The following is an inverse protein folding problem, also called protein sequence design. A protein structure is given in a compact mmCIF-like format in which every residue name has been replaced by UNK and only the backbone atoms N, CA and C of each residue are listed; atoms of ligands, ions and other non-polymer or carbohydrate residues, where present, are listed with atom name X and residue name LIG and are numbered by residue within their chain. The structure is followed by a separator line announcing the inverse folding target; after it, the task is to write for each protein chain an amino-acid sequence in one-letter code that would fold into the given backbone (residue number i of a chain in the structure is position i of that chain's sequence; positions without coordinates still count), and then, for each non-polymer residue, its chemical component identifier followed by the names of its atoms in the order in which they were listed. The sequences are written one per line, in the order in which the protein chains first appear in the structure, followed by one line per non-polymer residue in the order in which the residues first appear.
data_IF_132972915360
#
_entry.id   IF_132972915360
#
_cell.length_a   1.000
_cell.length_b   1.000
_cell.length_c   1.000
_cell.angle_alpha   90.00
_cell.angle_beta   90.00
_cell.angle_gamma   90.00
#
_symmetry.space_group_name_H-M   'P 1'
#
loop_
_entity.id
_entity.type
_entity.pdbx_description
1 polymer ?
#
# COMPACT_ATOMS: atom_id res chain seq x y z
N UNK A 1 16.67 64.40 -6.64
CA UNK A 1 15.34 63.75 -6.90
C UNK A 1 15.93 62.48 -8.36
N UNK A 2 15.22 61.61 -7.51
CA UNK A 2 15.03 60.01 -8.65
C UNK A 2 14.00 60.30 -8.94
N UNK A 3 13.35 60.44 -10.51
CA UNK A 3 12.35 60.06 -11.44
C UNK A 3 11.94 58.29 -11.07
N UNK A 4 11.92 58.14 -9.49
CA UNK A 4 12.39 56.44 -9.52
C UNK A 4 11.92 56.17 -8.07
N UNK A 5 10.35 56.13 -7.74
CA UNK A 5 9.60 55.69 -6.52
C UNK A 5 10.05 54.01 -6.91
N UNK A 6 10.36 53.97 -5.00
CA UNK A 6 10.58 52.56 -4.79
C UNK A 6 9.33 51.33 -4.85
N UNK A 7 9.30 50.75 -5.94
CA UNK A 7 8.11 50.06 -6.45
C UNK A 7 8.13 48.66 -5.86
N UNK A 8 7.66 48.39 -4.46
CA UNK A 8 7.18 47.67 -3.62
C UNK A 8 6.42 45.95 -4.34
N UNK A 9 7.41 45.11 -5.61
CA UNK A 9 6.78 44.33 -5.92
C UNK A 9 6.08 43.22 -4.92
N UNK A 10 4.86 43.22 -4.33
CA UNK A 10 5.16 41.77 -3.12
C UNK A 10 4.44 41.00 -4.52
N UNK A 11 5.31 39.95 -4.20
CA UNK A 11 5.09 38.30 -4.52
C UNK A 11 4.27 37.29 -3.69
N UNK A 12 2.85 37.53 -4.15
CA UNK A 12 1.97 36.77 -3.70
C UNK A 12 2.41 35.14 -3.99
N UNK A 13 2.85 34.30 -3.25
CA UNK A 13 3.64 33.15 -3.44
C UNK A 13 2.30 32.40 -3.13
N UNK A 14 0.94 32.42 -3.79
CA UNK A 14 0.16 31.45 -3.42
C UNK A 14 0.65 29.75 -3.87
N UNK A 15 0.10 28.48 -3.17
CA UNK A 15 -0.37 27.38 -3.70
C UNK A 15 -0.59 27.20 -4.78
N UNK A 16 -1.38 28.10 -5.45
CA UNK A 16 -1.77 27.87 -6.65
C UNK A 16 -0.75 28.16 -7.91
N UNK A 17 -0.11 29.42 -7.36
CA UNK A 17 1.26 29.87 -7.80
C UNK A 17 2.26 28.96 -7.95
N UNK A 18 2.56 28.36 -6.82
CA UNK A 18 3.85 27.35 -6.52
C UNK A 18 3.54 25.85 -7.75
N UNK A 19 2.21 25.80 -7.46
CA UNK A 19 2.13 24.33 -8.76
C UNK A 19 1.92 25.02 -10.30
N UNK A 20 1.54 25.87 -10.49
CA UNK A 20 1.46 26.10 -11.96
C UNK A 20 2.77 27.03 -11.80
N UNK A 21 3.74 26.72 -11.64
CA UNK A 21 5.39 27.07 -11.78
C UNK A 21 5.80 25.51 -11.90
N UNK A 22 5.54 24.74 -10.90
CA UNK A 22 5.84 23.13 -11.20
C UNK A 22 5.34 23.08 -12.51
N UNK A 23 3.61 23.01 -12.39
CA UNK A 23 3.29 22.28 -14.06
C UNK A 23 4.00 23.21 -15.42
N UNK A 24 3.69 24.04 -15.05
CA UNK A 24 4.64 25.07 -16.69
C UNK A 24 5.60 24.57 -16.82
N UNK A 25 6.64 23.77 -15.91
CA UNK A 25 7.82 23.17 -16.01
C UNK A 25 7.86 21.43 -17.16
N UNK A 26 6.41 21.40 -16.00
CA UNK A 26 6.89 20.06 -17.12
C UNK A 26 5.76 19.82 -18.62
N UNK A 27 5.69 20.82 -18.98
CA UNK A 27 4.94 21.11 -20.26
C UNK A 27 6.05 20.66 -21.74
N UNK A 28 6.96 20.88 -21.24
CA UNK A 28 8.26 20.67 -21.93
C UNK A 28 8.40 19.44 -21.86
N UNK A 29 8.50 18.49 -21.01
CA UNK A 29 8.62 17.14 -20.56
C UNK A 29 7.55 16.55 -21.29
N UNK A 30 6.15 17.06 -21.61
CA UNK A 30 5.19 16.21 -22.55
C UNK A 30 5.89 16.28 -23.83
N UNK A 31 5.99 16.46 -24.31
CA UNK A 31 6.41 16.92 -25.38
C UNK A 31 7.86 16.56 -26.24
N UNK A 32 8.90 15.92 -25.09
CA UNK A 32 9.69 14.67 -25.78
C UNK A 32 9.57 13.97 -26.09
N UNK A 33 9.97 13.05 -27.53
CA UNK A 33 9.49 11.10 -27.79
C UNK A 33 10.10 10.25 -26.33
N UNK A 34 10.89 10.85 -25.96
CA UNK A 34 12.10 9.88 -24.94
C UNK A 34 11.92 10.47 -23.43
N UNK A 35 10.76 11.14 -22.79
CA UNK A 35 10.95 11.30 -21.91
C UNK A 35 10.12 10.44 -20.80
N UNK A 36 12.01 9.78 -20.45
CA UNK A 36 11.86 8.63 -19.33
C UNK A 36 10.97 8.96 -18.02
N UNK A 37 10.50 10.06 -17.95
CA UNK A 37 9.10 10.49 -16.81
C UNK A 37 7.84 10.31 -16.63
N UNK A 38 7.78 9.74 -18.42
CA UNK A 38 6.54 9.00 -18.85
C UNK A 38 6.67 7.70 -18.95
N UNK A 39 7.64 7.50 -19.21
CA UNK A 39 7.82 5.66 -18.97
C UNK A 39 7.75 4.60 -17.45
N UNK A 40 8.37 5.67 -16.40
CA UNK A 40 7.36 5.72 -15.42
C UNK A 40 6.28 6.49 -15.06
N UNK A 41 5.44 5.49 -15.85
CA UNK A 41 3.88 5.94 -15.48
C UNK A 41 4.07 5.70 -13.59
N UNK A 42 3.50 6.83 -13.25
CA UNK A 42 3.40 7.08 -11.91
C UNK A 42 2.00 5.90 -11.37
N UNK A 43 2.25 5.06 -11.84
CA UNK A 43 0.27 4.13 -11.97
C UNK A 43 0.67 4.05 -10.13
N UNK A 44 -0.48 4.16 -9.61
CA UNK A 44 -0.78 4.20 -8.15
C UNK A 44 -0.30 3.10 -7.65
N UNK A 45 -0.40 2.30 -8.09
CA UNK A 45 0.84 0.32 -7.86
C UNK A 45 2.30 0.86 -7.19
N UNK A 46 3.13 2.19 -8.06
CA UNK A 46 4.16 2.19 -7.33
C UNK A 46 4.99 2.59 -6.63
N UNK A 47 3.87 4.11 -5.82
CA UNK A 47 4.32 4.75 -4.60
C UNK A 47 4.76 3.73 -3.37
N UNK A 48 3.86 2.71 -3.39
CA UNK A 48 3.88 1.97 -2.17
C UNK A 48 5.35 1.08 -2.12
N UNK A 49 6.21 0.85 -3.17
CA UNK A 49 7.24 0.36 -3.42
C UNK A 49 8.40 1.02 -3.54
N UNK A 50 8.68 2.52 -4.16
CA UNK A 50 9.42 3.65 -3.51
C UNK A 50 9.43 3.81 -2.56
N UNK A 51 10.55 4.91 -1.74
CA UNK A 51 11.25 5.46 -0.52
C UNK A 51 10.08 6.66 -0.37
N UNK A 52 9.24 7.20 -1.62
CA UNK A 52 8.77 8.22 -1.38
C UNK A 52 7.50 8.43 -0.87
N UNK A 53 7.03 7.35 -0.90
CA UNK A 53 5.57 7.00 -0.88
C UNK A 53 5.46 5.98 0.57
N UNK A 54 6.59 5.07 0.39
CA UNK A 54 6.88 4.62 2.12
C UNK A 54 7.15 6.20 2.99
N UNK A 55 7.55 7.14 3.21
CA UNK A 55 7.38 8.62 3.79
C UNK A 55 6.39 9.39 3.73
N UNK A 56 5.54 9.11 2.41
CA UNK A 56 4.36 10.02 2.27
C UNK A 56 3.12 8.92 3.23
N UNK A 57 3.09 7.71 3.08
CA UNK A 57 2.58 7.02 4.00
C UNK A 57 2.85 7.02 5.72
N UNK A 58 3.81 6.90 6.35
CA UNK A 58 4.32 6.92 7.09
C UNK A 58 3.61 8.44 7.40
N UNK A 59 4.09 9.97 6.81
CA UNK A 59 3.21 10.87 7.34
C UNK A 59 1.71 10.76 7.31
N UNK A 60 1.30 10.70 6.44
CA UNK A 60 -0.07 10.19 6.19
C UNK A 60 -0.74 9.35 7.90
N UNK A 61 -0.24 8.52 7.86
CA UNK A 61 -0.76 7.64 9.27
C UNK A 61 -0.02 8.56 10.45
N UNK A 62 0.95 9.38 10.42
CA UNK A 62 0.99 10.26 11.83
C UNK A 62 0.38 11.17 12.08
N UNK A 63 -0.51 11.74 11.12
CA UNK A 63 -1.55 12.84 10.65
C UNK A 63 -2.48 12.70 11.37
N UNK A 64 -2.83 11.42 10.87
CA UNK A 64 -4.16 11.18 11.64
C UNK A 64 -4.33 10.43 12.98
N UNK A 65 -3.12 10.15 13.11
CA UNK A 65 -2.88 9.61 14.73
C UNK A 65 -2.77 10.76 15.61
N UNK A 66 -2.24 11.88 15.49
CA UNK A 66 -2.09 13.47 15.87
C UNK A 66 -3.92 14.30 16.10
N UNK A 67 -4.84 13.98 14.50
CA UNK A 67 -5.38 14.68 14.82
C UNK A 67 -6.45 13.80 15.58
N UNK A 68 -6.18 12.48 15.51
CA UNK A 68 -6.94 11.59 16.19
C UNK A 68 -7.00 12.01 18.02
N UNK A 69 -6.35 12.00 18.22
CA UNK A 69 -5.86 12.47 19.91
C UNK A 69 -6.22 13.81 20.23
N UNK A 70 -6.17 15.09 18.88
CA UNK A 70 -6.69 16.49 19.40
C UNK A 70 -8.34 16.15 19.18
N UNK A 71 -8.82 15.35 18.56
CA UNK A 71 -10.26 15.22 18.95
C UNK A 71 -10.40 14.97 20.35
N UNK A 72 -10.16 13.49 20.29
CA UNK A 72 -10.43 13.26 21.82
C UNK A 72 -9.78 14.24 22.89
N UNK A 73 -8.90 15.62 22.98
CA UNK A 73 -8.74 16.39 24.26
C UNK A 73 -10.29 17.08 23.90
N UNK A 74 -10.60 17.69 22.74
CA UNK A 74 -11.45 18.67 22.35
C UNK A 74 -12.67 17.94 23.04
N UNK A 75 -13.25 16.63 22.73
CA UNK A 75 -14.15 16.19 23.37
C UNK A 75 -14.16 15.83 24.54
N UNK A 76 -12.70 15.95 25.54
CA UNK A 76 -12.88 15.49 26.60
C UNK A 76 -13.10 17.47 27.23
N UNK A 77 -12.69 18.90 26.62
CA UNK A 77 -12.72 19.72 27.05
C UNK A 77 -14.22 19.81 26.72
N UNK A 78 -14.98 19.59 25.70
CA UNK A 78 -16.14 20.14 25.44
C UNK A 78 -17.49 19.75 26.46
N UNK A 79 -16.92 18.04 27.29
CA UNK A 79 -17.65 17.94 28.25
C UNK A 79 -17.73 18.10 29.65
N UNK A 80 -16.17 18.83 29.57
CA UNK A 80 -15.95 19.64 30.93
C UNK A 80 -16.83 20.99 31.14
N UNK A 81 -16.76 21.82 30.04
CA UNK A 81 -17.48 23.17 29.54
C UNK A 81 -18.56 22.78 29.93
N UNK A 82 -19.68 21.93 29.59
CA UNK A 82 -20.66 21.77 30.01
C UNK A 82 -21.08 21.55 31.42
N UNK A 83 -20.25 21.81 32.49
CA UNK A 83 -20.17 22.11 33.76
C UNK A 83 -20.49 24.04 33.66
N UNK A 84 -20.05 24.36 33.23
CA UNK A 84 -19.39 25.93 33.46
C UNK A 84 -20.46 27.15 32.69
N UNK A 85 -20.99 26.80 31.62
CA UNK A 85 -22.35 27.46 31.24
C UNK A 85 -21.72 28.09 30.44
N UNK A 86 -20.02 28.77 29.69
CA UNK A 86 -19.73 29.19 28.99
C UNK A 86 -19.75 28.93 27.44
N UNK A 87 -20.87 29.63 27.24
CA UNK A 87 -21.56 30.01 25.70
C UNK A 87 -20.54 30.07 24.75
N UNK A 88 -20.16 30.79 24.78
CA UNK A 88 -18.77 31.34 24.09
C UNK A 88 -17.51 30.47 23.37
N UNK A 89 -17.23 29.82 24.47
CA UNK A 89 -15.93 28.94 24.76
C UNK A 89 -16.52 27.48 24.33
N UNK A 90 -17.49 27.21 24.86
CA UNK A 90 -18.10 26.11 23.84
C UNK A 90 -18.36 26.00 22.41
N UNK A 91 -18.80 27.09 21.70
CA UNK A 91 -19.23 27.74 20.23
C UNK A 91 -18.00 27.37 19.62
N UNK A 92 -16.46 27.98 20.19
CA UNK A 92 -15.14 27.53 19.92
C UNK A 92 -14.97 26.62 19.79
N UNK A 93 -14.95 25.73 20.44
CA UNK A 93 -14.45 24.63 21.06
C UNK A 93 -14.95 23.59 19.77
N UNK A 94 -16.37 23.52 19.49
CA UNK A 94 -17.28 23.06 18.14
C UNK A 94 -16.92 23.00 17.43
N UNK A 95 -16.27 24.43 16.95
CA UNK A 95 -15.88 24.44 16.04
C UNK A 95 -14.40 24.36 15.43
N UNK A 96 -13.44 24.25 16.79
CA UNK A 96 -12.33 24.08 16.42
C UNK A 96 -12.48 22.07 16.23
N UNK A 97 -13.33 21.29 16.74
CA UNK A 97 -13.76 20.18 16.77
C UNK A 97 -13.67 19.40 15.33
N UNK A 98 -15.18 20.34 15.02
CA UNK A 98 -15.50 20.48 13.51
C UNK A 98 -14.38 20.60 12.32
N UNK A 99 -13.39 21.56 12.65
CA UNK A 99 -12.27 21.89 11.58
C UNK A 99 -11.52 20.10 11.77
N UNK A 100 -11.16 20.03 13.25
CA UNK A 100 -10.15 18.20 13.13
C UNK A 100 -11.05 17.61 12.39
N UNK A 101 -12.02 17.04 12.71
CA UNK A 101 -13.06 15.84 12.04
C UNK A 101 -12.96 16.53 10.64
N UNK A 102 -12.81 17.35 9.85
CA UNK A 102 -13.24 17.60 8.65
C UNK A 102 -11.55 17.05 7.49
N UNK A 103 -10.58 17.70 8.53
CA UNK A 103 -9.21 17.46 8.32
C UNK A 103 -9.01 15.35 8.69
N UNK A 104 -9.19 15.20 9.32
CA UNK A 104 -8.93 13.51 9.17
C UNK A 104 -10.11 13.29 8.72
N UNK A 105 -11.45 13.45 7.84
CA UNK A 105 -11.80 12.60 7.03
C UNK A 105 -10.87 12.58 5.80
N UNK A 106 -10.36 13.98 5.34
CA UNK A 106 -9.59 14.49 4.38
C UNK A 106 -8.62 13.77 4.13
N UNK A 107 -7.56 13.10 5.34
CA UNK A 107 -6.61 12.54 5.44
C UNK A 107 -6.51 11.07 5.09
N UNK A 108 -7.87 10.41 5.97
CA UNK A 108 -8.41 9.53 5.91
C UNK A 108 -8.70 8.71 4.64
N UNK A 109 -9.57 9.86 4.05
CA UNK A 109 -9.61 9.54 2.43
C UNK A 109 -8.54 9.32 1.71
N UNK A 110 -7.53 10.47 1.25
CA UNK A 110 -6.15 10.16 1.17
C UNK A 110 -5.11 9.03 1.40
N UNK A 111 -5.59 8.22 2.72
CA UNK A 111 -5.15 7.08 3.08
C UNK A 111 -5.69 5.87 2.27
N UNK A 112 -6.99 5.73 1.81
CA UNK A 112 -7.60 4.71 1.30
C UNK A 112 -7.70 4.82 0.05
N UNK A 113 -7.27 6.40 -0.94
CA UNK A 113 -6.80 6.21 -1.86
C UNK A 113 -5.24 6.25 -2.03
N UNK A 114 -4.56 6.06 -0.98
CA UNK A 114 -3.27 5.53 -1.26
C UNK A 114 -2.99 4.16 -1.88
N UNK A 115 -3.75 3.66 -1.24
CA UNK A 115 -4.25 1.87 -1.21
C UNK A 115 -3.43 0.89 -0.29
N UNK A 116 -2.70 0.10 -0.79
CA UNK A 116 -2.11 -0.63 -0.18
C UNK A 116 -0.73 -0.46 1.09
N UNK A 117 -1.05 -0.98 2.02
CA UNK A 117 0.16 -0.24 3.52
C UNK A 117 1.49 -0.84 2.24
N UNK A 118 2.48 0.32 2.62
CA UNK A 118 3.91 -0.33 2.25
C UNK A 118 4.09 -1.90 3.22
N UNK A 119 5.14 -2.78 2.28
CA UNK A 119 5.72 -3.79 2.98
C UNK A 119 6.47 -2.84 4.26
N UNK A 120 6.64 -3.67 5.55
CA UNK A 120 6.97 -3.29 6.90
C UNK A 120 6.73 -1.37 7.39
N UNK A 121 5.63 -1.02 7.14
CA UNK A 121 5.17 0.10 7.54
C UNK A 121 4.19 -0.60 8.55
N UNK A 122 4.51 0.48 9.69
CA UNK A 122 3.07 0.57 11.12
C UNK A 122 1.72 0.74 10.12
N UNK A 123 0.75 -0.28 10.32
CA UNK A 123 -0.70 0.43 10.73
C UNK A 123 -1.13 1.83 11.32
N UNK A 124 -1.96 2.25 11.24
CA UNK A 124 -2.80 2.76 12.53
C UNK A 124 -3.27 1.81 13.58
N UNK A 125 -3.45 2.46 14.59
CA UNK A 125 -3.42 2.05 16.09
C UNK A 125 -4.59 1.96 16.41
N UNK A 126 -5.24 0.76 17.51
CA UNK A 126 -6.46 1.38 17.93
C UNK A 126 -7.55 1.56 17.37
N UNK A 127 -8.25 2.88 18.46
CA UNK A 127 -9.77 3.15 18.17
C UNK A 127 -9.56 3.56 16.40
N UNK A 128 -8.23 4.24 16.04
CA UNK A 128 -8.10 5.10 15.17
C UNK A 128 -8.63 4.38 13.73
N UNK A 129 -7.99 3.20 13.89
CA UNK A 129 -8.17 2.23 13.02
C UNK A 129 -9.85 1.43 12.93
N UNK A 130 -10.20 1.27 13.93
CA UNK A 130 -11.10 0.70 13.86
C UNK A 130 -12.59 2.16 13.28
N UNK A 131 -12.57 3.51 13.45
CA UNK A 131 -12.97 4.66 12.72
C UNK A 131 -12.65 4.83 11.66
N UNK A 132 -11.76 4.46 11.43
CA UNK A 132 -11.29 4.63 10.02
C UNK A 132 -11.53 3.16 8.82
N UNK A 133 -11.77 2.01 9.29
CA UNK A 133 -12.37 0.77 8.66
C UNK A 133 -13.39 0.85 8.70
N UNK A 134 -14.34 1.74 9.75
CA UNK A 134 -15.99 1.75 9.85
C UNK A 134 -16.54 2.78 8.70
N UNK A 135 -15.96 3.75 8.52
CA UNK A 135 -16.22 5.12 7.97
C UNK A 135 -15.29 4.85 6.26
N UNK A 136 -14.72 4.21 6.25
CA UNK A 136 -13.32 4.49 4.98
C UNK A 136 -13.21 2.75 4.62
N UNK A 137 -13.76 1.74 4.94
CA UNK A 137 -13.17 0.26 4.81
C UNK A 137 -14.12 0.44 3.54
N UNK A 138 -14.94 0.34 3.03
CA UNK A 138 -15.86 0.35 1.58
C UNK A 138 -14.56 1.05 0.58
N UNK A 139 -13.98 1.96 0.40
CA UNK A 139 -12.90 2.42 -0.18
C UNK A 139 -11.69 2.02 -0.39
N UNK A 140 -11.08 1.65 1.28
CA UNK A 140 -10.06 0.73 1.24
C UNK A 140 -10.22 -0.76 0.51
N UNK A 141 -11.08 -1.23 1.01
CA UNK A 141 -11.55 -2.45 0.45
C UNK A 141 -11.60 -2.54 -1.06
N UNK A 142 -12.23 -1.61 -1.89
CA UNK A 142 -12.10 -1.72 -3.34
C UNK A 142 -10.53 -1.05 -3.48
N UNK A 143 -9.97 -0.71 -3.17
CA UNK A 143 -8.86 0.00 -3.33
C UNK A 143 -7.77 -1.32 -3.28
N UNK A 144 -7.90 -2.15 -2.68
CA UNK A 144 -7.31 -3.38 -1.80
C UNK A 144 -7.62 -4.48 -3.20
N UNK A 145 -8.79 -4.77 -3.57
CA UNK A 145 -9.37 -5.45 -4.35
C UNK A 145 -9.04 -4.86 -5.78
N UNK A 146 -9.05 -3.83 -6.81
CA UNK A 146 -8.94 -3.44 -7.51
C UNK A 146 -6.93 -3.73 -8.17
N UNK A 147 -6.27 -3.08 -7.01
CA UNK A 147 -4.65 -3.53 -6.74
C UNK A 147 -3.96 -5.46 -7.34
N UNK A 148 -5.33 -6.12 -5.97
CA UNK A 148 -5.25 -7.31 -6.58
C UNK A 148 -5.36 -7.53 -7.71
N UNK A 149 -6.56 -7.76 -8.52
CA UNK A 149 -7.33 -7.79 -9.50
C UNK A 149 -6.10 -7.11 -10.95
N UNK A 150 -5.24 -6.23 -10.54
CA UNK A 150 -4.35 -5.44 -11.61
C UNK A 150 -3.02 -6.63 -11.55
N UNK A 151 -2.61 -6.71 -10.48
CA UNK A 151 -1.69 -7.51 -10.28
C UNK A 151 -1.68 -9.09 -10.77
N UNK A 152 -2.87 -9.77 -10.38
CA UNK A 152 -3.39 -10.76 -11.54
C UNK A 152 -3.44 -10.64 -12.90
N UNK A 153 -4.03 -9.84 -13.27
CA UNK A 153 -3.98 -9.69 -14.77
C UNK A 153 -2.63 -9.37 -15.25
N UNK A 154 -2.09 -8.66 -14.58
CA UNK A 154 -0.49 -8.83 -15.31
C UNK A 154 0.43 -10.21 -15.10
N UNK A 155 0.20 -10.73 -13.38
CA UNK A 155 0.87 -12.29 -14.14
C UNK A 155 -0.02 -13.24 -14.90
N UNK A 156 -1.51 -13.23 -15.36
CA UNK A 156 -2.33 -14.16 -16.20
C UNK A 156 -1.45 -13.27 -17.72
N UNK A 157 -1.03 -11.91 -17.86
CA UNK A 157 -0.19 -11.49 -19.34
C UNK A 157 0.95 -12.05 -19.75
N UNK A 158 1.76 -11.71 -18.63
CA UNK A 158 3.33 -12.71 -18.49
C UNK A 158 3.06 -14.07 -18.69
N UNK A 159 2.34 -15.13 -18.45
CA UNK A 159 2.02 -16.09 -18.54
C UNK A 159 1.64 -16.25 -19.63
N UNK A 160 1.17 -15.97 -20.50
CA UNK A 160 0.55 -15.83 -21.71
C UNK A 160 1.56 -15.46 -22.51
N UNK A 161 2.07 -14.71 -22.51
CA UNK A 161 3.51 -13.75 -23.35
C UNK A 161 4.08 -14.77 -23.41
N UNK A 162 4.96 -15.41 -22.39
CA UNK A 162 5.93 -16.79 -22.38
C UNK A 162 5.09 -17.97 -23.39
N UNK A 163 3.94 -18.38 -23.06
CA UNK A 163 3.69 -18.99 -24.02
C UNK A 163 3.78 -19.06 -25.56
N UNK A 164 3.52 -17.78 -25.59
CA UNK A 164 3.31 -16.82 -26.97
C UNK A 164 4.67 -17.12 -27.69
N UNK A 165 6.09 -16.41 -26.59
CA UNK A 165 7.31 -16.50 -27.02
C UNK A 165 7.81 -18.09 -27.58
N UNK A 166 7.29 -18.77 -26.82
CA UNK A 166 8.02 -20.05 -27.19
C UNK A 166 7.48 -20.86 -28.46
N UNK A 167 5.79 -20.34 -28.47
CA UNK A 167 5.05 -20.82 -29.86
C UNK A 167 6.10 -20.05 -31.07
N UNK A 168 5.88 -18.66 -30.47
CA UNK A 168 5.99 -17.89 -32.55
C UNK A 168 7.55 -17.31 -32.64
N UNK A 169 8.59 -17.45 -31.66
CA UNK A 169 9.32 -16.64 -31.87
C UNK A 169 10.26 -17.60 -32.36
N UNK A 170 11.99 -17.05 -33.08
CA UNK A 170 12.57 -17.67 -34.08
C UNK A 170 13.35 -18.47 -32.39
N UNK A 171 14.07 -19.42 -32.96
CA UNK A 171 14.44 -20.33 -31.81
C UNK A 171 15.64 -19.60 -31.16
N UNK A 172 16.46 -18.57 -31.77
CA UNK A 172 17.32 -18.13 -31.23
C UNK A 172 17.10 -16.98 -30.44
N UNK A 173 16.14 -16.27 -30.26
CA UNK A 173 15.29 -15.49 -29.63
C UNK A 173 14.36 -16.16 -28.13
N UNK A 174 13.79 -17.30 -28.55
CA UNK A 174 12.88 -17.83 -27.61
C UNK A 174 13.56 -17.56 -26.51
N UNK A 175 14.65 -18.65 -26.03
CA UNK A 175 14.99 -18.20 -24.86
C UNK A 175 15.10 -17.60 -23.92
N UNK A 176 15.68 -16.02 -24.56
CA UNK A 176 16.18 -14.49 -23.84
C UNK A 176 14.71 -14.11 -23.63
N UNK A 177 13.74 -14.26 -24.76
CA UNK A 177 12.09 -13.90 -24.53
C UNK A 177 11.43 -14.15 -23.25
N UNK A 178 11.47 -16.13 -23.22
CA UNK A 178 11.25 -16.29 -21.89
C UNK A 178 11.62 -16.15 -21.18
N UNK A 179 13.12 -15.92 -20.90
CA UNK A 179 13.99 -15.90 -19.63
C UNK A 179 13.45 -13.78 -18.80
N UNK A 180 13.61 -13.45 -20.26
CA UNK A 180 12.72 -11.96 -19.83
C UNK A 180 11.75 -11.90 -19.03
N UNK A 181 10.78 -12.44 -19.70
CA UNK A 181 9.21 -12.80 -19.06
C UNK A 181 9.28 -13.27 -17.95
N UNK A 182 9.90 -14.71 -17.72
CA UNK A 182 10.52 -15.36 -16.26
C UNK A 182 10.85 -13.88 -15.39
N UNK A 183 11.78 -13.53 -15.23
CA UNK A 183 12.19 -12.36 -14.68
C UNK A 183 10.93 -11.05 -14.25
N UNK A 184 10.02 -10.91 -15.20
CA UNK A 184 9.27 -10.10 -14.92
C UNK A 184 8.22 -10.28 -13.95
N UNK A 185 8.05 -11.73 -14.21
CA UNK A 185 7.14 -12.27 -13.58
C UNK A 185 7.45 -12.50 -11.89
N UNK A 186 8.90 -12.97 -12.26
CA UNK A 186 9.18 -13.33 -10.83
C UNK A 186 9.21 -11.68 -9.87
N UNK A 187 9.64 -10.84 -10.51
CA UNK A 187 9.56 -9.40 -10.09
C UNK A 187 8.79 -9.09 -9.37
N UNK A 188 6.87 -9.49 -10.69
CA UNK A 188 5.68 -8.79 -10.03
C UNK A 188 5.19 -10.01 -9.00
N UNK A 189 5.30 -11.26 -8.71
CA UNK A 189 4.95 -12.24 -7.54
C UNK A 189 5.23 -11.73 -6.29
N UNK A 190 5.92 -10.38 -5.42
CA UNK A 190 6.11 -10.26 -4.49
C UNK A 190 4.66 -9.10 -4.26
N UNK A 191 4.75 -8.27 -4.78
CA UNK A 191 3.44 -7.48 -5.31
C UNK A 191 1.79 -8.53 -5.16
N UNK A 192 1.94 -9.44 -6.13
CA UNK A 192 0.85 -10.04 -5.74
C UNK A 192 0.91 -10.60 -4.44
N UNK A 193 1.30 -11.15 -3.77
CA UNK A 193 1.35 -11.95 -2.49
C UNK A 193 1.17 -10.65 -1.57
N UNK A 194 1.79 -9.47 -1.59
CA UNK A 194 1.64 -8.67 -0.32
C UNK A 194 -0.16 -8.42 -1.16
N UNK A 195 -0.45 -8.21 -1.74
CA UNK A 195 -1.81 -7.58 -2.00
C UNK A 195 -2.83 -8.33 -1.41
N UNK A 196 -2.67 -9.95 -2.28
CA UNK A 196 -3.66 -11.12 -0.94
C UNK A 196 -3.47 -10.87 0.53
N UNK A 197 -2.41 -11.42 0.54
CA UNK A 197 -2.37 -10.89 2.22
C UNK A 197 -3.11 -9.91 2.92
N UNK A 198 -2.83 -8.69 2.00
CA UNK A 198 -3.49 -7.24 2.95
C UNK A 198 -5.10 -7.64 2.51
N UNK A 199 -5.62 -8.17 1.62
CA UNK A 199 -7.09 -8.56 1.63
C UNK A 199 -7.45 -9.41 2.83
N UNK A 200 -6.61 -10.65 3.03
CA UNK A 200 -7.13 -11.50 4.02
C UNK A 200 -7.10 -10.81 5.05
N UNK A 201 -5.62 -9.84 5.65
CA UNK A 201 -5.68 -9.02 7.06
C UNK A 201 -6.56 -8.07 6.55
N UNK A 202 -7.15 -7.08 6.09
CA UNK A 202 -8.04 -6.75 5.64
C UNK A 202 -9.41 -7.47 6.56
N UNK A 203 -10.01 -8.59 6.24
CA UNK A 203 -10.76 -9.48 6.41
C UNK A 203 -12.56 -9.35 5.41
N UNK A 204 -13.37 -9.94 5.91
CA UNK A 204 -14.73 -9.88 5.39
C UNK A 204 -14.62 -8.89 4.01
N UNK A 205 -15.63 -8.99 3.37
CA UNK A 205 -15.89 -7.70 2.29
C UNK A 205 -16.76 -6.78 2.94
N UNK A 206 -17.05 -5.69 3.06
CA UNK A 206 -18.40 -5.31 3.97
C UNK A 206 -19.69 -5.27 2.73
N UNK A 207 -20.63 -5.66 3.86
CA UNK A 207 -21.96 -6.23 3.11
C UNK A 207 -22.48 -5.83 1.66
N UNK A 208 -22.13 -4.81 1.01
CA UNK A 208 -22.45 -4.65 -0.04
C UNK A 208 -21.54 -4.86 -1.64
N UNK A 209 -20.08 -5.25 -1.01
CA UNK A 209 -19.07 -5.68 -1.79
C UNK A 209 -18.87 -7.18 -2.09
N UNK A 210 -19.16 -7.56 -3.27
CA UNK A 210 -18.63 -8.96 -3.76
C UNK A 210 -16.67 -8.95 -3.13
N UNK A 211 -16.31 -10.53 -3.01
CA UNK A 211 -15.28 -11.04 -2.70
C UNK A 211 -14.43 -11.29 -4.13
N UNK A 212 -13.58 -11.48 -4.55
CA UNK A 212 -12.40 -11.98 -5.20
C UNK A 212 -13.21 -13.10 -5.79
N UNK A 213 -13.15 -13.55 -6.97
CA UNK A 213 -14.03 -14.61 -7.76
C UNK A 213 -12.72 -15.09 -8.44
N UNK A 214 -13.37 -17.01 -8.95
CA UNK A 214 -12.85 -17.61 -9.67
C UNK A 214 -11.46 -18.41 -9.43
N UNK A 215 -10.22 -18.30 -10.56
CA UNK A 215 -9.15 -18.50 -9.93
C UNK A 215 -8.50 -17.38 -9.14
N UNK A 216 -8.97 -15.89 -8.61
CA UNK A 216 -8.20 -14.99 -7.95
C UNK A 216 -8.58 -15.84 -6.23
N UNK A 217 -10.04 -16.38 -6.33
CA UNK A 217 -10.38 -17.02 -5.20
C UNK A 217 -9.45 -17.84 -4.84
N UNK A 218 -9.74 -19.07 -5.60
CA UNK A 218 -8.46 -20.42 -5.26
C UNK A 218 -7.08 -19.12 -5.30
N UNK A 219 -6.57 -18.60 -5.30
CA UNK A 219 -4.85 -18.33 -5.51
C UNK A 219 -5.03 -18.04 -3.70
N UNK A 220 -5.89 -17.48 -3.39
CA UNK A 220 -6.03 -16.45 -2.20
C UNK A 220 -6.39 -17.72 -0.85
N UNK A 221 -7.36 -18.51 -0.90
CA UNK A 221 -7.43 -19.37 -0.69
C UNK A 221 -5.90 -20.66 -0.40
N UNK A 222 -5.46 -20.92 -1.30
CA UNK A 222 -3.92 -21.41 -1.33
C UNK A 222 -2.99 -20.43 -0.34
N UNK A 223 -3.04 -19.42 -0.36
CA UNK A 223 -2.06 -18.82 0.36
C UNK A 223 -0.47 -18.73 0.52
N UNK A 224 -0.32 -19.03 -0.99
CA UNK A 224 1.56 -19.68 -1.76
C UNK A 224 2.07 -18.70 -0.96
N UNK A 225 1.88 -17.44 -0.65
CA UNK A 225 3.04 -16.47 -0.02
C UNK A 225 3.44 -17.42 1.86
N UNK A 226 2.80 -17.80 2.23
CA UNK A 226 3.09 -18.92 3.12
C UNK A 226 4.24 -20.31 2.99
N UNK A 227 4.20 -20.85 1.72
CA UNK A 227 5.23 -21.74 1.15
C UNK A 227 6.47 -21.14 1.32
N UNK A 228 7.02 -20.56 0.84
CA UNK A 228 8.18 -19.42 1.09
C UNK A 228 8.77 -19.48 2.19
N UNK A 229 7.64 -19.36 3.28
CA UNK A 229 8.45 -19.06 4.57
C UNK A 229 9.12 -20.33 5.22
N UNK A 230 8.06 -21.55 4.82
CA UNK A 230 8.43 -22.74 5.38
C UNK A 230 10.02 -23.87 4.51
N UNK A 231 10.62 -22.71 3.84
CA UNK A 231 11.64 -23.09 3.04
C UNK A 231 12.82 -22.56 4.02
N UNK A 232 12.72 -21.84 4.94
CA UNK A 232 13.87 -20.93 5.59
C UNK A 232 13.85 -21.58 6.92
N UNK A 233 13.76 -23.23 7.24
CA UNK A 233 14.14 -23.76 8.70
C UNK A 233 15.70 -24.19 8.17
N UNK A 234 16.34 -22.90 8.74
CA UNK A 234 17.78 -23.04 8.79
C UNK A 234 17.54 -24.25 9.47
N UNK A 235 18.19 -25.51 8.92
CA UNK A 235 18.72 -26.82 9.11
C UNK A 235 20.61 -25.95 9.72
N UNK A 236 20.36 -25.15 10.90
CA UNK A 236 21.68 -25.43 11.71
C UNK A 236 22.67 -26.50 11.58
N UNK A 237 23.89 -26.55 10.97
CA UNK A 237 24.17 -27.31 10.72
C UNK A 237 25.02 -27.05 12.14
N UNK A 238 25.24 -27.86 13.08
CA UNK A 238 26.15 -27.80 14.22
C UNK A 238 25.73 -27.72 16.16
N UNK A 239 24.19 -28.22 16.32
CA UNK A 239 24.07 -28.91 17.54
C UNK A 239 24.47 -30.42 17.13
N UNK A 240 25.54 -30.71 17.19
CA UNK A 240 26.26 -32.40 17.86
C UNK A 240 25.51 -32.31 18.74
N UNK A 241 25.63 -33.98 19.24
CA UNK A 241 25.69 -34.74 20.48
C UNK A 241 25.06 -34.35 21.68
N UNK A 242 24.04 -35.31 21.15
CA UNK A 242 24.26 -36.48 22.20
C UNK A 242 22.64 -37.97 21.89
N UNK A 243 23.60 -39.15 21.71
CA UNK A 243 22.83 -40.29 21.10
C UNK A 243 21.50 -40.64 21.62
N UNK A 244 20.52 -40.28 20.96
CA UNK A 244 18.97 -40.80 21.56
C UNK A 244 18.65 -42.09 21.18
N UNK A 245 18.85 -43.13 21.94
CA UNK A 245 18.46 -44.48 21.16
C UNK A 245 16.55 -45.26 20.42
N UNK A 246 16.44 -43.82 20.31
CA UNK A 246 15.20 -44.27 19.24
C UNK A 246 15.65 -44.32 17.47
N UNK A 247 16.93 -43.79 17.32
CA UNK A 247 17.11 -44.49 15.98
C UNK A 247 16.99 -45.95 15.47
N UNK A 248 16.74 -46.83 16.38
CA UNK A 248 16.63 -48.31 16.19
C UNK A 248 14.95 -49.03 15.83
N UNK A 249 14.72 -48.02 15.90
CA UNK A 249 13.10 -48.34 15.15
C UNK A 249 12.21 -48.02 14.11
N UNK A 250 12.88 -47.21 13.86
CA UNK A 250 12.65 -46.71 12.29
C UNK A 250 13.55 -47.31 11.46
N UNK A 251 14.66 -47.91 11.70
CA UNK A 251 15.43 -49.03 10.76
C UNK A 251 14.28 -50.47 10.06
N UNK A 252 13.25 -50.54 11.17
CA UNK A 252 12.92 -51.92 10.28
C UNK A 252 11.62 -51.86 10.12
N UNK A 253 11.00 -51.07 9.14
CA UNK A 253 10.04 -50.89 8.39
C UNK A 253 10.36 -50.84 6.48
N UNK A 254 11.47 -50.41 6.98
CA UNK A 254 11.95 -50.49 4.92
C UNK A 254 12.18 -52.08 4.32
N UNK A 255 12.06 -52.40 5.10
CA UNK A 255 12.25 -54.02 4.46
C UNK A 255 10.81 -55.24 4.23
N UNK A 256 9.36 -54.65 4.47
CA UNK A 256 8.70 -55.35 4.15
C UNK A 256 7.81 -54.97 2.62
N UNK A 257 8.44 -54.14 1.69
CA UNK A 257 7.88 -53.70 0.32
C UNK A 257 9.20 -54.38 -0.97
N UNK A 258 9.55 -55.21 -1.05
CA UNK A 258 9.46 -56.36 -2.09
C UNK A 258 9.96 -57.25 -1.77
#
# INVERSE_FOLDING_TARGET
MIEGGTRLTRFMNTQASALDILLSNLDPVKQAPDAAVWKVSLQRGNLTHNAYGRWLYSDLVSRIEELWLRKECLEFDLAQINATEDVELHTILEGQLHDVMRTLHKFATQLAEFGPRPEGMRCLQGDVATHVKLNYGRQMYAALLSSLKNAWSLKRSLESDIVKAVKRAPRSRRQQLRASFEDELQKAMPNLHNCAKQLIEFGLPPDDMSGPDGDLAAYIERKPWLEDSEGLEMVIPGLEDTESPFSAIVSRVRDFFW
#
